data_IF_336497518766
#
_entry.id   IF_336497518766
#
_cell.length_a   1.000
_cell.length_b   1.000
_cell.length_c   1.000
_cell.angle_alpha   90.00
_cell.angle_beta   90.00
_cell.angle_gamma   90.00
#
_symmetry.space_group_name_H-M   'P 1'
#
loop_
_entity.id
_entity.type
_entity.pdbx_description
1 polymer ?
#
# COMPACT_ATOMS: atom_id res chain seq x y z
N UNK A 1 -4.48 -32.67 -5.85
CA UNK A 1 -4.83 -31.45 -6.97
C UNK A 1 -6.21 -30.73 -5.91
N UNK A 2 -7.07 -31.27 -5.65
CA UNK A 2 -8.20 -30.66 -4.98
C UNK A 2 -7.78 -30.02 -3.84
N UNK A 3 -7.01 -30.54 -2.92
CA UNK A 3 -7.15 -29.76 -1.44
C UNK A 3 -5.81 -29.14 -1.80
N UNK A 4 -5.13 -28.51 -3.42
CA UNK A 4 -4.65 -27.34 -3.29
C UNK A 4 -5.19 -26.31 -3.71
N UNK A 5 -6.45 -26.71 -4.55
CA UNK A 5 -7.32 -25.40 -5.15
C UNK A 5 -8.16 -24.86 -3.86
N UNK A 6 -8.61 -26.00 -3.00
CA UNK A 6 -9.56 -25.46 -1.34
C UNK A 6 -8.60 -24.75 -0.95
N UNK A 7 -7.24 -24.69 -0.76
CA UNK A 7 -6.21 -24.32 0.02
C UNK A 7 -5.85 -22.76 -0.64
N UNK A 8 -5.95 -22.68 -2.10
CA UNK A 8 -5.87 -21.64 -2.88
C UNK A 8 -7.38 -20.72 -2.40
N UNK A 9 -8.35 -21.11 -2.82
CA UNK A 9 -9.75 -20.85 -2.84
C UNK A 9 -9.45 -19.98 -0.95
N UNK A 10 -9.26 -20.60 0.04
CA UNK A 10 -9.84 -19.89 1.35
C UNK A 10 -8.85 -19.04 1.80
N UNK A 11 -7.33 -19.08 0.75
CA UNK A 11 -6.26 -17.79 0.96
C UNK A 11 -6.78 -16.57 0.77
N UNK A 12 -7.14 -17.02 -0.66
CA UNK A 12 -7.86 -15.78 -1.76
C UNK A 12 -9.34 -14.95 -0.85
N UNK A 13 -10.18 -15.89 -0.18
CA UNK A 13 -11.18 -15.12 0.58
C UNK A 13 -10.94 -15.09 1.57
N UNK A 14 -9.66 -15.56 2.01
CA UNK A 14 -9.28 -14.89 3.64
C UNK A 14 -8.67 -13.33 3.39
N UNK A 15 -7.77 -13.67 2.08
CA UNK A 15 -6.76 -12.15 1.75
C UNK A 15 -8.05 -10.77 1.35
N UNK A 16 -9.42 -11.30 0.37
CA UNK A 16 -10.31 -10.23 0.78
C UNK A 16 -10.47 -9.51 1.81
N UNK A 17 -10.90 -10.15 2.59
CA UNK A 17 -11.50 -9.45 4.14
C UNK A 17 -10.78 -9.27 4.71
N UNK A 18 -9.76 -9.63 4.74
CA UNK A 18 -8.38 -9.24 5.47
C UNK A 18 -7.92 -7.57 4.87
N UNK A 19 -7.82 -7.44 3.24
CA UNK A 19 -7.71 -6.10 2.66
C UNK A 19 -9.22 -5.31 2.77
N UNK A 20 -10.05 -5.57 3.41
CA UNK A 20 -11.55 -5.13 3.14
C UNK A 20 -11.08 -4.41 4.55
N UNK A 21 -10.68 -4.99 5.43
CA UNK A 21 -10.58 -5.05 6.84
C UNK A 21 -9.48 -3.96 6.79
N UNK A 22 -8.66 -3.89 6.30
CA UNK A 22 -7.31 -2.91 6.76
C UNK A 22 -7.44 -1.83 5.81
N UNK A 23 -8.71 -1.37 4.61
CA UNK A 23 -8.78 -0.37 4.01
C UNK A 23 -9.86 0.15 4.96
N UNK A 24 -11.09 -0.20 5.55
CA UNK A 24 -12.20 0.36 6.59
C UNK A 24 -11.40 1.04 7.74
N UNK A 25 -10.49 0.09 8.21
CA UNK A 25 -9.46 0.35 9.57
C UNK A 25 -8.58 2.14 8.93
N UNK A 26 -8.11 1.96 7.98
CA UNK A 26 -7.29 3.05 7.45
C UNK A 26 -8.35 4.33 7.31
N UNK A 27 -9.53 4.30 6.51
CA UNK A 27 -10.44 5.52 6.67
C UNK A 27 -10.59 6.01 7.95
N UNK A 28 -11.22 4.96 9.00
CA UNK A 28 -11.82 5.59 10.11
C UNK A 28 -10.10 6.09 10.86
N UNK A 29 -9.10 5.73 10.52
CA UNK A 29 -7.62 6.40 11.15
C UNK A 29 -7.74 7.86 10.44
N UNK A 30 -7.85 7.98 9.27
CA UNK A 30 -8.10 9.21 8.53
C UNK A 30 -9.17 9.96 9.41
N UNK A 31 -10.69 9.81 9.45
CA UNK A 31 -11.71 10.19 10.47
C UNK A 31 -10.85 10.71 11.39
N UNK A 32 -10.18 9.81 12.21
CA UNK A 32 -9.76 10.41 13.53
C UNK A 32 -9.18 11.30 13.86
N UNK A 33 -8.36 11.41 12.36
CA UNK A 33 -7.15 12.10 12.44
C UNK A 33 -7.82 13.97 11.89
N UNK A 34 -9.07 13.82 11.40
CA UNK A 34 -9.40 15.14 11.11
C UNK A 34 -10.29 15.18 12.00
N UNK A 35 -11.13 14.68 13.02
CA UNK A 35 -11.50 14.92 14.40
C UNK A 35 -10.99 15.42 15.40
N UNK A 36 -9.33 14.99 15.39
CA UNK A 36 -7.95 15.20 16.33
C UNK A 36 -7.93 16.82 16.29
N UNK A 37 -7.91 17.07 14.92
CA UNK A 37 -7.22 18.51 14.54
C UNK A 37 -8.79 19.34 14.49
N UNK A 38 -9.80 19.01 14.62
CA UNK A 38 -11.18 19.63 14.92
C UNK A 38 -11.03 19.75 16.29
N UNK A 39 -10.74 18.90 17.49
CA UNK A 39 -10.51 18.81 18.97
C UNK A 39 -9.57 19.47 19.40
N UNK A 40 -8.54 20.02 18.60
CA UNK A 40 -7.44 20.57 19.02
C UNK A 40 -7.67 22.31 18.98
N UNK A 41 -8.34 22.59 18.37
CA UNK A 41 -9.04 24.01 18.43
C UNK A 41 -10.44 24.44 18.68
N UNK A 42 -10.87 23.21 19.81
CA UNK A 42 -12.08 23.34 20.29
C UNK A 42 -11.79 23.34 21.49
N UNK A 43 -12.92 24.29 22.72
CA UNK A 43 -13.28 23.85 23.98
C UNK A 43 -13.68 22.84 24.52
N UNK A 44 -14.02 21.62 24.65
CA UNK A 44 -14.27 20.49 24.69
C UNK A 44 -13.92 20.25 25.85
N UNK A 45 -15.19 19.11 27.07
CA UNK A 45 -14.91 18.56 27.78
C UNK A 45 -14.36 17.71 28.05
N UNK A 46 -13.44 17.56 28.79
CA UNK A 46 -12.21 16.76 29.54
C UNK A 46 -12.97 14.88 29.01
N UNK A 47 -13.92 14.76 29.34
CA UNK A 47 -15.19 13.47 28.90
C UNK A 47 -14.53 12.88 27.50
N UNK A 48 -14.82 14.22 26.62
CA UNK A 48 -14.48 14.13 25.39
C UNK A 48 -13.61 13.78 24.98
N UNK A 49 -12.74 14.64 25.02
CA UNK A 49 -11.17 14.01 25.01
C UNK A 49 -10.68 12.76 25.38
N UNK A 50 -10.67 12.71 26.31
CA UNK A 50 -10.52 11.32 26.95
C UNK A 50 -11.30 10.06 26.14
N UNK A 51 -13.14 9.97 26.00
CA UNK A 51 -12.68 9.05 25.21
C UNK A 51 -12.97 8.99 23.52
N UNK A 52 -12.48 10.16 23.04
CA UNK A 52 -12.05 10.37 21.62
C UNK A 52 -10.47 9.96 21.30
N UNK A 53 -9.40 10.07 22.81
CA UNK A 53 -8.09 9.22 22.93
C UNK A 53 -8.32 7.98 23.55
N UNK A 54 -8.73 7.54 23.58
CA UNK A 54 -9.55 5.70 23.93
C UNK A 54 -9.87 5.06 22.42
N UNK A 55 -10.35 5.59 22.11
CA UNK A 55 -11.21 5.40 20.40
C UNK A 55 -9.94 5.29 19.83
N UNK A 56 -8.94 6.03 19.12
CA UNK A 56 -7.68 6.67 19.05
C UNK A 56 -6.88 5.32 18.97
N UNK A 57 -6.68 4.78 20.13
CA UNK A 57 -5.61 4.47 20.81
C UNK A 57 -6.61 2.86 20.24
N UNK A 58 -7.45 2.29 20.65
CA UNK A 58 -8.20 0.85 19.48
C UNK A 58 -7.81 1.33 18.58
N UNK A 59 -8.11 2.49 17.66
CA UNK A 59 -7.88 2.06 15.60
C UNK A 59 -6.30 1.75 15.65
N UNK A 60 -5.56 2.72 16.40
CA UNK A 60 -4.40 2.73 15.96
C UNK A 60 -3.73 0.85 16.34
N UNK A 61 -4.18 0.34 17.24
CA UNK A 61 -4.01 -1.02 17.60
C UNK A 61 -4.37 -2.48 16.64
N UNK A 62 -5.62 -2.24 16.30
CA UNK A 62 -6.25 -2.44 15.19
C UNK A 62 -5.62 -2.40 13.83
N UNK A 63 -5.15 -1.43 13.08
CA UNK A 63 -4.59 -0.91 12.17
C UNK A 63 -2.86 -1.52 12.73
N UNK A 64 -2.50 -1.64 13.49
CA UNK A 64 -1.19 -2.47 13.91
C UNK A 64 -1.23 -4.04 13.56
N UNK A 65 -2.11 -4.51 14.06
CA UNK A 65 -2.52 -6.09 14.37
C UNK A 65 -2.61 -6.43 12.72
N UNK A 66 -3.80 -5.56 12.07
CA UNK A 66 -4.16 -5.70 10.45
C UNK A 66 -2.82 -6.25 9.80
N UNK A 67 -1.72 -5.03 9.90
CA UNK A 67 -0.60 -4.88 9.22
C UNK A 67 0.02 -6.00 9.13
N UNK A 68 0.61 -6.63 10.61
CA UNK A 68 1.01 -7.62 10.84
C UNK A 68 0.72 -9.11 10.64
N UNK A 69 -1.04 -8.86 10.68
CA UNK A 69 -1.89 -10.29 9.70
C UNK A 69 -1.17 -10.23 8.37
N UNK A 70 -1.27 -9.36 7.73
CA UNK A 70 -0.75 -8.71 6.25
C UNK A 70 0.51 -9.46 5.78
N UNK A 71 1.37 -9.07 6.76
CA UNK A 71 2.58 -9.59 6.58
C UNK A 71 2.79 -11.15 6.32
N UNK A 72 1.99 -11.04 7.88
CA UNK A 72 2.53 -12.74 8.44
C UNK A 72 1.78 -13.60 6.97
N UNK A 73 0.77 -13.34 6.61
CA UNK A 73 0.09 -14.02 5.43
C UNK A 73 1.14 -13.93 4.25
N UNK A 74 1.17 -12.99 3.79
CA UNK A 74 2.53 -12.89 2.52
C UNK A 74 3.14 -13.45 2.46
N UNK A 75 4.19 -13.86 4.23
CA UNK A 75 5.16 -14.28 3.97
C UNK A 75 4.46 -16.13 3.78
N UNK A 76 3.31 -16.25 4.23
CA UNK A 76 2.95 -17.70 4.19
C UNK A 76 2.72 -18.03 2.68
N UNK A 77 2.00 -17.29 1.80
CA UNK A 77 1.87 -17.61 0.32
C UNK A 77 2.82 -17.27 -0.26
N UNK A 78 3.49 -17.33 -0.04
CA UNK A 78 4.87 -16.61 -1.09
C UNK A 78 5.93 -17.94 -0.34
N UNK A 79 5.60 -18.66 0.51
CA UNK A 79 6.26 -20.08 0.64
C UNK A 79 5.46 -21.65 -0.11
N UNK A 80 4.14 -20.62 -0.02
CA UNK A 80 3.16 -21.88 -1.01
C UNK A 80 3.39 -21.70 -2.02
N UNK A 81 3.65 -20.48 -3.09
CA UNK A 81 3.39 -20.39 -4.57
C UNK A 81 5.28 -20.60 -5.13
N UNK A 82 6.13 -20.41 -3.97
CA UNK A 82 7.83 -20.64 -4.75
C UNK A 82 7.92 -20.92 -3.77
N UNK A 83 8.46 -22.04 -3.14
CA UNK A 83 9.09 -22.94 -2.23
C UNK A 83 10.97 -22.45 -2.32
N UNK A 84 11.11 -22.08 -3.83
CA UNK A 84 12.77 -21.89 -4.08
C UNK A 84 13.05 -20.56 -4.23
N UNK A 85 11.74 -19.35 -3.25
CA UNK A 85 12.35 -18.20 -4.17
C UNK A 85 13.26 -17.63 -3.53
N UNK A 86 14.39 -17.28 -3.75
CA UNK A 86 15.61 -16.45 -2.77
C UNK A 86 15.13 -15.24 -2.02
N UNK A 87 15.48 -14.97 -0.51
CA UNK A 87 14.53 -13.69 0.04
C UNK A 87 14.72 -12.66 -0.47
N UNK A 88 14.13 -11.85 -1.48
CA UNK A 88 14.35 -10.60 -2.31
C UNK A 88 14.36 -10.00 -1.11
N UNK A 89 15.07 -8.36 -0.95
CA UNK A 89 15.40 -7.47 0.33
C UNK A 89 14.11 -6.93 0.32
N UNK A 90 13.53 -7.23 2.09
CA UNK A 90 12.76 -6.28 2.57
C UNK A 90 11.54 -5.55 2.45
N UNK A 91 11.09 -5.86 1.14
CA UNK A 91 9.34 -5.07 0.44
C UNK A 91 8.97 -5.82 -0.44
N UNK A 92 9.39 -6.45 -1.26
CA UNK A 92 9.11 -7.39 -2.45
C UNK A 92 7.70 -8.30 -1.64
N UNK A 93 6.57 -8.56 -2.37
CA UNK A 93 5.52 -9.17 -1.81
C UNK A 93 4.54 -8.29 -1.32
N UNK A 94 5.15 -6.87 -0.30
CA UNK A 94 4.21 -6.62 0.41
C UNK A 94 3.99 -5.80 0.03
N UNK A 95 2.09 -5.40 0.95
CA UNK A 95 1.30 -4.07 0.55
C UNK A 95 1.45 -3.10 1.64
N UNK A 96 1.69 -2.12 0.66
CA UNK A 96 1.92 -0.59 1.18
C UNK A 96 0.94 0.43 1.03
N UNK A 97 0.80 1.47 1.92
CA UNK A 97 -0.06 2.40 1.20
C UNK A 97 0.34 3.92 0.91
N UNK A 98 -0.23 4.70 0.24
CA UNK A 98 0.68 6.02 -0.13
C UNK A 98 0.67 7.21 0.63
N UNK A 99 1.65 7.26 1.22
CA UNK A 99 1.61 8.63 2.31
C UNK A 99 1.24 9.95 1.51
N UNK A 100 1.22 10.47 0.61
CA UNK A 100 0.97 11.80 -0.22
C UNK A 100 -0.19 11.81 -1.34
N UNK A 101 -0.59 13.22 -0.80
CA UNK A 101 -2.09 13.67 -1.18
C UNK A 101 -2.00 13.30 -2.34
N UNK A 102 -1.38 13.76 -3.35
CA UNK A 102 -0.97 12.94 -4.58
C UNK A 102 0.47 12.51 -4.91
N UNK A 103 0.64 11.15 -5.19
CA UNK A 103 1.68 10.47 -5.92
C UNK A 103 1.77 9.82 -7.09
N UNK A 104 2.30 10.79 -8.06
CA UNK A 104 2.68 10.19 -9.67
C UNK A 104 3.18 8.80 -9.88
N UNK A 105 2.17 7.77 -10.30
CA UNK A 105 2.91 6.54 -10.28
C UNK A 105 3.26 6.49 -12.03
N UNK A 106 4.01 5.93 -12.36
CA UNK A 106 5.19 6.19 -13.95
C UNK A 106 5.17 4.39 -14.73
N UNK A 107 5.35 4.01 -15.66
CA UNK A 107 5.72 3.40 -16.53
C UNK A 107 6.81 2.74 -16.48
N UNK A 108 7.91 4.07 -16.15
CA UNK A 108 9.03 3.54 -15.83
C UNK A 108 10.35 4.48 -14.91
N UNK A 109 10.77 3.91 -14.10
CA UNK A 109 11.35 5.32 -13.23
C UNK A 109 12.42 5.96 -13.59
N UNK A 110 11.36 7.25 -13.44
CA UNK A 110 12.49 8.27 -14.30
C UNK A 110 11.46 9.92 -13.22
N UNK A 111 12.39 10.55 -13.03
CA UNK A 111 12.11 11.90 -12.54
C UNK A 111 11.77 12.88 -13.57
N UNK A 112 12.71 12.71 -14.74
CA UNK A 112 12.81 14.03 -15.73
C UNK A 112 11.91 13.94 -16.91
N UNK A 113 10.74 13.54 -16.93
CA UNK A 113 9.93 12.79 -17.88
C UNK A 113 8.45 12.70 -17.69
N UNK A 114 7.95 14.25 -17.58
CA UNK A 114 6.06 14.01 -17.18
C UNK A 114 5.17 12.78 -18.53
N UNK A 115 6.30 12.65 -19.46
CA UNK A 115 5.80 11.77 -20.64
C UNK A 115 5.50 10.06 -19.78
N UNK A 116 5.99 9.81 -18.85
CA UNK A 116 6.14 8.57 -18.30
C UNK A 116 4.78 8.21 -17.23
N UNK A 117 4.51 9.19 -16.36
CA UNK A 117 3.73 9.50 -15.77
C UNK A 117 1.95 8.68 -16.09
N UNK A 118 1.74 7.88 -15.55
CA UNK A 118 0.57 7.15 -15.74
C UNK A 118 -1.07 7.53 -15.33
N UNK A 119 -1.06 8.55 -14.17
CA UNK A 119 -1.71 8.74 -13.36
C UNK A 119 -1.09 9.30 -11.91
N UNK A 120 -2.01 9.47 -11.10
CA UNK A 120 -1.87 10.02 -9.64
C UNK A 120 -2.80 8.85 -8.93
N UNK A 121 -2.28 8.95 -7.46
CA UNK A 121 -2.70 7.65 -6.66
C UNK A 121 -2.79 8.83 -5.64
N UNK A 122 -3.98 9.07 -4.76
CA UNK A 122 -4.62 9.70 -3.74
C UNK A 122 -3.90 8.89 -2.12
N UNK A 123 -3.31 9.63 -1.20
CA UNK A 123 -3.10 9.28 -0.41
C UNK A 123 -4.27 7.99 0.20
N UNK A 124 -3.56 7.12 1.10
CA UNK A 124 -3.98 5.70 1.42
C UNK A 124 -4.32 4.84 -0.17
N UNK A 125 -3.68 5.09 -0.77
CA UNK A 125 -4.21 3.75 -1.81
C UNK A 125 -3.27 2.53 -1.98
N UNK A 126 -3.85 1.65 -1.34
CA UNK A 126 -3.22 0.21 -1.28
C UNK A 126 -2.85 -0.05 -2.64
N UNK A 127 -1.40 -0.45 -2.64
CA UNK A 127 -0.37 -1.01 -3.52
C UNK A 127 -0.02 -2.07 -3.20
N UNK A 128 0.41 -3.06 -3.91
CA UNK A 128 1.16 -4.19 -3.88
C UNK A 128 2.57 -3.95 -4.26
N UNK A 129 3.81 -4.06 -3.82
CA UNK A 129 5.17 -3.82 -4.03
C UNK A 129 5.89 -5.03 -4.06
N UNK A 130 5.90 -5.76 -5.76
CA UNK A 130 6.51 -6.43 -6.10
C UNK A 130 7.98 -6.30 -6.33
N UNK A 131 8.61 -5.34 -6.09
CA UNK A 131 10.08 -5.28 -6.00
C UNK A 131 10.35 -3.91 -5.81
N UNK A 132 11.78 -3.68 -5.42
CA UNK A 132 12.30 -1.88 -5.18
C UNK A 132 13.77 -1.83 -5.43
N UNK A 133 13.63 -1.21 -6.72
CA UNK A 133 14.91 -0.48 -7.42
C UNK A 133 15.40 0.78 -6.81
N UNK A 134 16.53 0.07 -6.23
CA UNK A 134 17.76 0.71 -5.60
C UNK A 134 18.49 2.01 -6.40
N UNK A 135 18.44 3.13 -5.94
CA UNK A 135 19.26 4.23 -6.96
C UNK A 135 20.39 3.33 -7.95
N UNK A 136 20.78 3.46 -8.59
CA UNK A 136 21.72 3.07 -9.78
C UNK A 136 22.38 4.42 -10.43
N UNK A 137 23.59 4.83 -9.48
CA UNK A 137 24.28 5.89 -10.09
C UNK A 137 24.40 6.34 -11.17
N UNK A 138 24.39 5.31 -12.04
CA UNK A 138 24.66 5.57 -13.73
C UNK A 138 23.73 5.77 -15.13
N UNK A 139 21.98 5.49 -14.34
CA UNK A 139 20.99 5.50 -15.50
C UNK A 139 20.05 6.31 -14.95
N UNK A 140 19.20 7.24 -14.19
CA UNK A 140 18.62 8.10 -13.71
C UNK A 140 19.37 8.72 -12.57
N UNK A 141 19.33 10.17 -13.13
CA UNK A 141 19.73 11.13 -12.34
C UNK A 141 19.55 11.31 -11.28
N UNK A 142 18.83 10.73 -10.22
CA UNK A 142 18.09 10.79 -9.12
C UNK A 142 18.41 9.86 -8.13
N UNK A 143 19.16 10.35 -6.91
CA UNK A 143 19.01 9.56 -5.22
C UNK A 143 17.36 8.76 -5.11
N UNK A 144 16.85 8.64 -5.78
CA UNK A 144 15.65 8.03 -5.59
C UNK A 144 15.48 6.31 -5.74
N UNK A 145 14.81 5.86 -4.77
CA UNK A 145 14.58 4.21 -4.53
C UNK A 145 13.05 4.80 -5.05
N UNK A 146 12.92 3.50 -6.14
CA UNK A 146 11.71 3.28 -6.50
C UNK A 146 10.51 1.97 -6.09
N UNK A 147 9.50 1.97 -5.87
CA UNK A 147 9.42 0.38 -5.96
C UNK A 147 8.38 0.53 -7.04
N UNK A 148 8.56 -0.96 -7.58
CA UNK A 148 7.84 -1.44 -8.22
C UNK A 148 6.14 -2.13 -7.89
N UNK A 149 5.16 -1.92 -8.33
CA UNK A 149 3.78 -1.89 -7.97
C UNK A 149 3.12 -2.69 -8.67
N UNK A 150 2.59 -3.90 -8.27
CA UNK A 150 1.67 -4.74 -9.04
C UNK A 150 0.37 -3.91 -9.88
N UNK A 151 -0.01 -3.87 -11.13
CA UNK A 151 -1.28 -3.00 -11.99
C UNK A 151 -2.28 -4.66 -11.02
N UNK A 152 -3.47 -4.02 -10.01
CA UNK A 152 -4.51 -4.80 -9.79
C UNK A 152 -5.58 -3.60 -10.75
N UNK A 153 -6.74 -4.15 -10.20
CA UNK A 153 -8.18 -3.49 -10.35
C UNK A 153 -7.70 -2.36 -9.34
N UNK A 154 -7.61 -1.86 -8.21
CA UNK A 154 -7.28 -0.92 -7.62
C UNK A 154 -5.95 0.37 -8.25
N UNK A 155 -5.61 0.03 -9.03
CA UNK A 155 -4.61 0.33 -9.80
C UNK A 155 -4.75 1.27 -10.95
N UNK A 156 -5.56 0.34 -11.77
CA UNK A 156 -6.42 0.34 -13.05
C UNK A 156 -7.20 1.74 -13.48
N UNK A 157 -7.88 1.86 -12.06
CA UNK A 157 -8.81 2.53 -11.91
C UNK A 157 -8.46 4.68 -12.44
N UNK A 158 -7.39 4.60 -11.60
CA UNK A 158 -6.59 5.40 -11.48
C UNK A 158 -5.34 6.35 -12.84
N UNK A 159 -5.38 4.82 -13.60
CA UNK A 159 -4.31 5.08 -15.20
C UNK A 159 -5.07 5.70 -15.78
N UNK A 160 -4.67 7.22 -16.06
CA UNK A 160 -5.32 7.84 -16.97
C UNK A 160 -4.49 8.29 -18.48
N UNK A 161 -3.29 7.50 -18.53
CA UNK A 161 -2.25 7.64 -19.85
C UNK A 161 -2.76 6.18 -20.22
N UNK A 162 -2.86 6.54 -21.60
CA UNK A 162 -3.06 5.28 -22.29
C UNK A 162 -1.73 3.99 -22.70
N UNK A 163 -0.34 4.96 -22.47
CA UNK A 163 1.00 4.50 -22.56
C UNK A 163 0.76 3.35 -21.52
N UNK A 164 0.19 3.53 -20.80
CA UNK A 164 0.40 3.08 -19.35
C UNK A 164 -0.35 1.62 -19.06
N UNK A 165 -1.18 1.10 -20.15
CA UNK A 165 -1.81 -0.33 -20.59
C UNK A 165 -1.14 -1.01 -21.73
N UNK A 166 0.13 -0.19 -22.00
CA UNK A 166 0.77 -1.34 -23.10
C UNK A 166 1.49 -2.41 -22.36
N UNK A 167 0.93 -3.34 -21.97
CA UNK A 167 2.09 -4.67 -21.30
C UNK A 167 2.54 -4.75 -20.32
N UNK A 168 3.22 -3.65 -19.44
CA UNK A 168 3.21 -3.35 -18.12
C UNK A 168 2.51 -4.23 -17.02
N UNK A 169 2.74 -5.17 -16.37
CA UNK A 169 2.32 -5.62 -15.26
C UNK A 169 2.50 -4.94 -13.82
N UNK A 170 3.25 -3.75 -14.00
CA UNK A 170 3.52 -3.20 -12.78
C UNK A 170 3.36 -1.30 -13.18
N UNK A 171 3.93 -0.74 -12.22
CA UNK A 171 3.81 0.59 -12.01
C UNK A 171 5.27 1.00 -11.17
N UNK A 172 5.38 2.32 -11.34
CA UNK A 172 6.76 2.44 -10.37
C UNK A 172 6.64 4.11 -9.61
N UNK A 173 6.66 3.88 -8.13
CA UNK A 173 6.77 5.24 -7.73
C UNK A 173 7.58 5.13 -6.73
N UNK A 174 7.51 6.56 -6.15
CA UNK A 174 9.11 6.84 -5.19
C UNK A 174 9.28 6.00 -3.98
N UNK A 175 9.38 5.23 -3.65
CA UNK A 175 9.52 4.42 -2.32
C UNK A 175 9.31 4.97 -1.23
N UNK A 176 9.90 6.45 -0.89
CA UNK A 176 9.71 6.95 0.41
C UNK A 176 8.29 7.77 0.76
N UNK A 177 7.32 7.37 -0.37
CA UNK A 177 6.44 7.91 -0.08
C UNK A 177 5.19 6.50 0.65
N UNK A 178 6.15 5.30 0.54
CA UNK A 178 4.80 4.44 1.02
C UNK A 178 5.49 4.19 2.06
N UNK A 179 4.78 3.93 2.71
CA UNK A 179 4.19 3.52 4.00
C UNK A 179 3.91 2.09 4.41
N UNK A 180 3.97 0.93 5.52
CA UNK A 180 3.66 -0.40 6.21
C UNK A 180 2.39 -0.26 6.72
#
# INVERSE_FOLDING_TARGET
>A
YEAARIYSDALDDYDFNLRNSLYELFNLEEEMLEVEAYIAQSHLSTYILENFQIAKYYVDELLSTYQQNVRDFDHLRDRIVNPDHPDHPGNAGQYMYTDADSLNFRYAPSTDTSDYICGQFPRGTFVKVVGVLKPQQNYYNSNITWAEVEVDETVRKYITNNKCYSGTHTVYLAFSYLKN
#
